data_IF_912989464858
#
_entry.id   IF_912989464858
#
_cell.length_a   1.000
_cell.length_b   1.000
_cell.length_c   1.000
_cell.angle_alpha   90.00
_cell.angle_beta   90.00
_cell.angle_gamma   90.00
#
_symmetry.space_group_name_H-M   'P 1'
#
loop_
_entity.id
_entity.type
_entity.pdbx_description
1 polymer ?
#
# COMPACT_ATOMS: atom_id res chain seq x y z
N UNK A 1 7.14 -0.06 29.36
CA UNK A 1 7.03 -1.14 28.35
C UNK A 1 7.79 -0.72 27.18
N UNK A 2 8.55 -1.55 26.60
CA UNK A 2 9.42 -1.14 25.26
C UNK A 2 7.96 -1.19 24.49
N UNK A 3 8.24 -0.08 23.42
CA UNK A 3 7.48 0.40 22.47
C UNK A 3 7.78 -0.22 21.46
N UNK A 4 7.41 -1.29 21.19
CA UNK A 4 7.19 -2.36 19.56
C UNK A 4 7.21 -1.31 18.14
N UNK A 5 8.50 -0.99 17.71
CA UNK A 5 8.19 -0.73 16.27
C UNK A 5 8.36 -1.22 14.90
N UNK A 6 7.38 -1.68 14.45
CA UNK A 6 7.09 -2.41 13.60
C UNK A 6 9.01 -2.46 12.34
N UNK A 7 9.63 -3.28 11.85
CA UNK A 7 10.66 -3.31 11.21
C UNK A 7 10.31 -2.88 9.86
N UNK A 8 8.83 -3.26 9.11
CA UNK A 8 8.69 -3.14 7.79
C UNK A 8 7.00 -2.61 7.92
N UNK A 9 6.14 -1.77 6.91
CA UNK A 9 4.98 -1.61 7.07
C UNK A 9 4.56 -1.98 5.70
N UNK A 10 3.30 -2.92 5.73
CA UNK A 10 2.85 -3.42 4.04
C UNK A 10 1.36 -2.78 4.36
N UNK A 11 1.29 -1.66 3.61
CA UNK A 11 -0.54 -1.24 3.29
C UNK A 11 -1.24 -2.13 1.84
N UNK A 12 -2.07 -3.22 2.43
CA UNK A 12 -2.56 -3.65 0.98
C UNK A 12 -4.19 -2.57 0.75
N UNK A 13 -4.30 -2.31 -0.36
CA UNK A 13 -5.72 -1.74 -1.71
C UNK A 13 -5.67 -2.69 -1.90
N UNK A 14 -7.05 -3.22 -2.11
CA UNK A 14 -7.85 -3.95 -3.15
C UNK A 14 -7.96 -2.66 -4.75
N UNK A 15 -7.45 -3.09 -5.60
CA UNK A 15 -8.08 -2.29 -6.81
C UNK A 15 -9.30 -1.77 -7.28
N UNK A 16 -10.16 -2.76 -6.52
CA UNK A 16 -11.93 -2.78 -7.37
C UNK A 16 -12.40 -1.77 -6.09
N UNK A 17 -11.82 -1.51 -4.56
CA UNK A 17 -12.26 -0.69 -3.73
C UNK A 17 -11.78 0.83 -3.34
N UNK A 18 -11.75 1.97 -4.51
CA UNK A 18 -11.61 3.13 -4.40
C UNK A 18 -12.20 3.89 -2.96
N UNK A 19 -13.25 3.13 -2.27
CA UNK A 19 -13.03 3.94 -0.69
C UNK A 19 -12.08 3.58 0.01
N UNK A 20 -11.30 2.41 0.01
CA UNK A 20 -9.77 2.02 0.88
C UNK A 20 -9.16 3.35 0.26
N UNK A 21 -8.41 3.49 -1.15
CA UNK A 21 -7.38 4.27 -1.72
C UNK A 21 -7.76 5.12 -1.43
N UNK A 22 -8.75 6.07 -1.16
CA UNK A 22 -8.68 7.17 -0.84
C UNK A 22 -9.12 7.59 1.08
N UNK A 23 -9.62 6.23 1.83
CA UNK A 23 -8.94 6.44 3.38
C UNK A 23 -7.61 6.64 3.59
N UNK A 24 -6.88 5.72 2.32
CA UNK A 24 -5.66 6.06 3.05
C UNK A 24 -4.84 7.07 2.30
N UNK A 25 -4.96 7.70 1.24
CA UNK A 25 -4.83 8.89 0.83
C UNK A 25 -5.57 9.86 2.16
N UNK A 26 -6.35 10.39 2.49
CA UNK A 26 -6.87 10.55 3.94
C UNK A 26 -6.13 10.66 5.22
N UNK A 27 -5.93 9.34 4.99
CA UNK A 27 -4.81 8.88 6.55
C UNK A 27 -3.79 9.29 6.76
N UNK A 28 -3.12 9.51 5.49
CA UNK A 28 -1.66 10.15 5.36
C UNK A 28 -1.58 11.29 5.19
N UNK A 29 -2.54 11.76 4.61
CA UNK A 29 -2.76 13.73 4.86
C UNK A 29 -3.14 14.57 5.81
N UNK A 30 -4.23 15.41 5.92
CA UNK A 30 -3.94 16.52 7.25
C UNK A 30 -4.70 16.02 8.53
N UNK A 31 -4.32 16.16 9.73
CA UNK A 31 -3.72 16.06 10.93
C UNK A 31 -5.45 14.95 11.48
N UNK A 32 -6.00 14.51 11.17
CA UNK A 32 -7.48 14.06 11.71
C UNK A 32 -7.93 12.24 11.64
N UNK A 33 -6.80 12.01 11.31
CA UNK A 33 -7.05 9.91 10.42
C UNK A 33 -6.85 9.63 12.04
N UNK A 34 -7.34 8.03 11.86
CA UNK A 34 -7.30 6.93 12.88
C UNK A 34 -5.53 6.95 12.73
N UNK A 35 -4.78 6.88 11.54
CA UNK A 35 -3.18 6.46 11.36
C UNK A 35 -2.43 7.36 12.02
N UNK A 36 -2.92 8.26 12.33
CA UNK A 36 -1.76 9.44 12.80
C UNK A 36 -1.18 9.15 14.01
N UNK A 37 -1.62 8.55 15.10
CA UNK A 37 -0.56 7.78 16.04
C UNK A 37 -0.05 6.95 16.01
N UNK A 38 0.15 6.35 14.35
CA UNK A 38 1.03 5.01 13.99
C UNK A 38 2.23 5.68 13.08
N UNK A 39 1.58 7.09 12.07
CA UNK A 39 2.37 7.85 11.53
C UNK A 39 3.73 8.60 12.48
N UNK A 40 3.11 9.71 13.66
CA UNK A 40 4.39 9.49 14.92
C UNK A 40 5.02 8.48 15.21
N UNK A 41 4.79 7.31 15.48
CA UNK A 41 5.66 6.41 16.22
C UNK A 41 6.61 5.75 15.34
N UNK A 42 6.26 5.73 13.79
CA UNK A 42 6.88 4.97 13.28
C UNK A 42 7.32 5.58 11.80
N UNK A 43 7.58 7.30 11.91
CA UNK A 43 7.78 7.97 11.34
C UNK A 43 9.57 7.55 10.05
N UNK A 44 10.06 6.20 10.96
CA UNK A 44 10.87 5.90 10.25
C UNK A 44 11.06 4.50 9.95
N UNK A 45 9.98 3.89 9.82
CA UNK A 45 9.86 2.47 9.42
C UNK A 45 9.38 2.17 7.79
N UNK A 46 10.22 1.78 7.29
CA UNK A 46 10.51 1.50 5.95
C UNK A 46 8.71 1.15 5.77
N UNK A 47 8.21 1.36 4.03
CA UNK A 47 6.88 1.11 3.70
C UNK A 47 6.87 0.71 2.17
N UNK A 48 5.44 -0.45 2.22
CA UNK A 48 5.64 -0.68 1.11
C UNK A 48 4.01 -0.48 0.67
N UNK A 49 3.59 0.10 -0.31
CA UNK A 49 2.15 0.08 -0.70
C UNK A 49 2.07 -0.87 -1.69
N UNK A 50 0.80 -2.05 -1.48
CA UNK A 50 0.34 -3.14 -2.31
C UNK A 50 -0.90 -3.07 -3.09
N UNK A 51 -1.20 -3.29 -4.34
CA UNK A 51 -2.67 -3.14 -4.96
C UNK A 51 -2.55 -5.06 -5.05
N UNK A 52 -3.98 -5.31 -4.33
CA UNK A 52 -4.43 -6.32 -4.41
C UNK A 52 -5.61 -6.54 -5.52
N UNK A 53 -6.45 -7.49 -5.74
CA UNK A 53 -7.49 -7.92 -6.61
C UNK A 53 -7.25 -7.92 -8.38
N UNK A 54 -5.85 -7.12 -8.75
CA UNK A 54 -5.15 -6.39 -9.85
C UNK A 54 -6.28 -7.40 -11.28
N UNK A 55 -6.51 -8.76 -11.27
CA UNK A 55 -7.28 -9.41 -12.09
C UNK A 55 -9.01 -8.67 -12.49
N UNK A 56 -9.43 -7.89 -11.24
CA UNK A 56 -10.52 -7.47 -10.94
C UNK A 56 -10.77 -5.73 -12.60
N UNK A 57 -9.75 -5.80 -13.24
CA UNK A 57 -9.33 -5.06 -13.99
C UNK A 57 -9.72 -5.43 -15.47
N UNK A 58 -10.02 -6.33 -15.26
CA UNK A 58 -9.82 -7.71 -16.55
C UNK A 58 -11.57 -7.89 -16.47
N UNK A 59 -12.40 -8.36 -15.70
CA UNK A 59 -13.36 -8.47 -15.39
C UNK A 59 -14.33 -7.35 -16.32
N UNK A 60 -15.14 -7.46 -16.96
CA UNK A 60 -16.18 -6.28 -17.20
C UNK A 60 -17.04 -6.12 -16.64
N UNK A 61 -17.53 -7.27 -15.88
CA UNK A 61 -18.71 -7.52 -15.12
C UNK A 61 -18.52 -6.14 -13.63
N UNK A 62 -16.92 -6.39 -12.73
CA UNK A 62 -16.77 -5.57 -12.07
C UNK A 62 -16.48 -4.22 -12.46
N UNK A 63 -15.78 -4.06 -13.57
CA UNK A 63 -15.43 -2.76 -14.29
C UNK A 63 -16.95 -2.04 -14.37
N UNK A 64 -17.79 -2.35 -14.85
CA UNK A 64 -19.14 -2.08 -15.32
C UNK A 64 -20.04 -1.71 -13.66
N UNK A 65 -19.79 -2.74 -13.01
CA UNK A 65 -20.00 -2.70 -11.57
C UNK A 65 -19.71 -1.15 -10.67
N UNK A 66 -18.47 -1.08 -10.75
CA UNK A 66 -17.76 -0.38 -10.26
C UNK A 66 -17.88 1.01 -10.87
N UNK A 67 -18.46 1.05 -12.08
CA UNK A 67 -18.69 2.64 -12.64
C UNK A 67 -20.11 2.61 -12.20
N UNK A 68 -20.87 1.95 -12.24
CA UNK A 68 -22.34 2.16 -12.06
C UNK A 68 -22.57 2.40 -10.74
N UNK A 69 -21.48 2.23 -9.40
CA UNK A 69 -21.89 2.34 -8.20
C UNK A 69 -21.19 3.22 -7.50
N UNK A 70 -19.89 3.54 -8.32
CA UNK A 70 -18.92 4.16 -7.62
C UNK A 70 -18.00 5.49 -8.36
N UNK A 71 -19.61 6.07 -8.48
CA UNK A 71 -19.47 7.56 -8.99
C UNK A 71 -18.48 7.76 -10.55
N UNK A 72 -19.18 6.71 -11.39
CA UNK A 72 -18.50 6.55 -12.94
C UNK A 72 -17.16 6.29 -12.60
N UNK A 73 -16.11 5.65 -11.57
CA UNK A 73 -15.00 5.52 -11.55
C UNK A 73 -14.95 3.96 -11.57
N UNK A 74 -13.81 3.55 -12.16
CA UNK A 74 -13.68 2.15 -12.64
C UNK A 74 -12.36 1.44 -11.83
N UNK A 75 -12.46 0.56 -11.66
CA UNK A 75 -10.99 0.03 -10.48
C UNK A 75 -9.73 1.38 -10.24
N UNK A 76 -9.17 0.76 -9.62
CA UNK A 76 -7.95 1.74 -9.14
C UNK A 76 -6.68 1.29 -10.23
N UNK A 77 -6.23 2.47 -11.33
CA UNK A 77 -5.27 2.02 -12.15
C UNK A 77 -3.59 1.88 -11.22
N UNK A 78 -2.91 1.52 -12.13
CA UNK A 78 -1.39 0.63 -11.64
C UNK A 78 -0.87 2.31 -11.25
N UNK A 79 -1.00 3.85 -12.33
CA UNK A 79 -0.39 4.77 -12.06
C UNK A 79 -0.88 5.59 -10.86
N UNK A 80 -2.32 4.85 -10.33
CA UNK A 80 -2.96 6.08 -9.35
C UNK A 80 -2.28 5.24 -8.76
N UNK A 81 -2.22 3.91 -8.11
CA UNK A 81 -1.47 3.79 -7.02
C UNK A 81 0.23 3.96 -7.19
N UNK A 82 1.09 3.80 -7.98
CA UNK A 82 1.95 4.67 -7.82
C UNK A 82 1.85 6.07 -7.28
N UNK A 83 1.53 6.95 -7.85
CA UNK A 83 0.97 8.41 -6.93
C UNK A 83 1.02 8.46 -5.79
N UNK A 84 -0.37 6.97 -5.30
CA UNK A 84 -0.59 7.14 -3.86
C UNK A 84 0.98 7.02 -3.30
N UNK A 85 1.20 5.53 -3.58
CA UNK A 85 2.25 5.44 -2.66
C UNK A 85 3.65 6.28 -3.03
N UNK A 86 3.84 7.26 -3.71
CA UNK A 86 4.42 8.88 -3.36
C UNK A 86 4.05 9.64 -2.45
N UNK A 87 2.40 10.03 -2.52
CA UNK A 87 2.23 10.94 -1.55
C UNK A 87 2.53 10.22 -0.37
N UNK A 88 2.11 9.10 0.00
CA UNK A 88 2.34 8.56 1.53
C UNK A 88 3.88 8.27 1.64
N UNK A 89 5.06 8.46 0.93
CA UNK A 89 6.38 8.82 1.19
C UNK A 89 6.63 7.29 0.97
N UNK A 90 5.60 5.89 0.83
CA UNK A 90 5.83 4.49 0.10
C UNK A 90 7.22 4.27 -0.41
N UNK A 91 7.94 3.35 -0.13
CA UNK A 91 9.16 2.89 -0.74
C UNK A 91 9.53 2.38 -2.41
N UNK A 92 7.96 1.81 -2.44
CA UNK A 92 7.53 1.39 -3.36
C UNK A 92 5.99 0.91 -3.52
N UNK A 93 5.24 1.08 -4.86
CA UNK A 93 4.10 0.56 -5.11
C UNK A 93 4.00 -0.77 -5.83
N UNK A 94 3.28 -2.41 -5.16
CA UNK A 94 3.16 -3.66 -6.05
C UNK A 94 2.17 -3.77 -5.92
N UNK A 95 2.10 -4.85 -7.03
CA UNK A 95 0.66 -5.57 -7.38
C UNK A 95 0.67 -7.36 -7.39
N UNK A 96 -0.55 -7.59 -6.88
CA UNK A 96 -0.34 -8.89 -6.24
C UNK A 96 -1.76 -9.43 -6.42
N UNK A 97 -2.22 -10.33 -7.61
CA UNK A 97 -3.39 -11.39 -7.67
C UNK A 97 -2.98 -12.19 -6.18
N UNK A 98 -3.48 -12.40 -5.78
CA UNK A 98 -4.02 -13.48 -4.49
C UNK A 98 -3.76 -15.24 -5.02
N UNK A 99 -3.65 -15.20 -6.50
CA UNK A 99 -3.47 -16.29 -6.80
C UNK A 99 -2.32 -16.96 -7.23
N UNK A 100 -1.50 -15.59 -7.33
CA UNK A 100 -0.01 -15.62 -8.23
C UNK A 100 0.96 -15.32 -7.08
N UNK A 101 1.55 -16.82 -6.73
CA UNK A 101 2.62 -17.00 -5.69
C UNK A 101 3.54 -16.39 -6.01
N UNK A 102 4.29 -16.00 -7.14
CA UNK A 102 5.48 -14.95 -7.47
C UNK A 102 5.29 -13.63 -7.17
N UNK A 103 4.34 -13.20 -7.62
CA UNK A 103 3.87 -11.95 -7.04
C UNK A 103 3.97 -11.28 -5.42
N UNK A 104 3.40 -12.56 -4.94
CA UNK A 104 3.21 -12.51 -3.32
C UNK A 104 4.73 -12.65 -2.91
N UNK A 105 5.32 -13.44 -3.67
CA UNK A 105 6.97 -13.27 -3.37
C UNK A 105 7.69 -12.54 -3.10
N UNK A 106 7.54 -11.64 -4.31
CA UNK A 106 7.93 -10.18 -4.74
C UNK A 106 7.69 -9.10 -3.72
N UNK A 107 6.41 -9.27 -2.85
CA UNK A 107 6.10 -8.05 -1.98
C UNK A 107 7.11 -8.40 -0.91
N UNK A 108 6.71 -10.14 -0.58
CA UNK A 108 7.81 -10.10 0.77
C UNK A 108 9.23 -9.95 0.41
N UNK A 109 10.08 -10.40 -0.60
CA UNK A 109 11.40 -10.13 -0.88
C UNK A 109 11.34 -8.55 -0.83
N UNK A 110 10.71 -7.55 -1.20
CA UNK A 110 10.83 -6.28 -1.30
C UNK A 110 10.58 -5.83 0.31
N UNK A 111 9.80 -6.36 1.09
CA UNK A 111 10.16 -6.36 2.62
C UNK A 111 11.29 -6.64 3.38
N UNK A 112 11.65 -8.10 2.94
CA UNK A 112 13.19 -7.98 2.98
C UNK A 112 14.37 -7.37 2.99
N UNK A 113 14.55 -6.69 1.84
CA UNK A 113 15.27 -5.62 1.35
C UNK A 113 15.01 -4.74 1.76
N UNK A 114 13.71 -3.85 2.61
CA UNK A 114 14.35 -2.92 3.29
C UNK A 114 14.34 -2.90 4.60
N UNK A 115 14.01 -4.54 5.26
CA UNK A 115 14.76 -4.10 6.24
C UNK A 115 16.20 -4.77 6.77
N UNK A 116 16.37 -5.25 5.51
CA UNK A 116 18.37 -5.65 5.29
C UNK A 116 18.58 -4.29 4.67
N UNK A 117 18.85 -3.57 3.72
CA UNK A 117 19.32 -2.07 4.19
C UNK A 117 19.15 -0.81 5.74
N UNK A 118 18.22 -1.12 6.44
CA UNK A 118 18.40 -0.60 7.73
C UNK A 118 18.80 -1.09 8.47
N UNK A 119 19.12 -2.42 8.67
CA UNK A 119 20.07 -3.07 9.51
C UNK A 119 21.87 -2.77 9.29
N UNK A 120 22.35 -2.26 7.85
CA UNK A 120 23.61 -1.76 7.39
C UNK A 120 23.54 -1.03 7.72
N UNK A 121 22.59 0.40 7.72
CA UNK A 121 22.87 1.34 7.99
C UNK A 121 23.13 1.97 9.62
N UNK A 122 22.42 0.94 10.13
CA UNK A 122 22.35 0.90 11.86
C UNK A 122 24.09 0.32 12.30
N UNK A 123 24.73 -0.21 11.66
CA UNK A 123 26.02 -0.78 12.09
C UNK A 123 27.29 0.34 11.99
N UNK A 124 26.64 1.38 10.64
CA UNK A 124 27.75 2.49 10.12
C UNK A 124 28.00 3.89 11.06
N UNK A 125 27.21 3.66 11.98
CA UNK A 125 27.09 4.79 13.39
C UNK A 125 27.38 4.07 14.58
#
# INVERSE_FOLDING_TARGET
MKKLSPSVIIICVSVRSRPSFQEIKRSWGPPSSTFKRFRRAWDKTPMILVGTDIESRADPEIVHGLFMNGNREGPVLHEEGERLAKEIGASKYLECSLGDRGQVKQVFEEAFRLISTKWSTCFLQ
#
